data_IF_121149143572
#
_entry.id   IF_121149143572
#
_cell.length_a   1.000
_cell.length_b   1.000
_cell.length_c   1.000
_cell.angle_alpha   90.00
_cell.angle_beta   90.00
_cell.angle_gamma   90.00
#
_symmetry.space_group_name_H-M   'P 1'
#
loop_
_entity.id
_entity.type
_entity.pdbx_description
1 polymer ?
#
# COMPACT_ATOMS: atom_id res chain seq x y z
N UNK A 1 65.08 43.42 22.08
CA UNK A 1 63.59 42.44 20.92
C UNK A 1 63.05 41.74 22.00
N UNK A 2 61.68 42.21 22.38
CA UNK A 2 60.49 41.07 22.61
C UNK A 2 59.83 40.26 21.46
N UNK A 3 59.88 38.96 21.57
CA UNK A 3 59.16 38.06 20.52
C UNK A 3 57.90 37.51 20.69
N UNK A 4 56.72 38.18 20.37
CA UNK A 4 55.49 38.18 19.58
C UNK A 4 55.38 36.72 19.45
N UNK A 5 54.80 35.83 20.35
CA UNK A 5 54.06 34.84 19.86
C UNK A 5 52.64 34.68 19.49
N UNK A 6 52.99 34.16 17.96
CA UNK A 6 51.01 34.22 17.24
C UNK A 6 50.46 33.20 17.76
N UNK A 7 49.43 32.74 18.31
CA UNK A 7 48.91 31.66 18.77
C UNK A 7 47.79 31.90 17.34
N UNK A 8 47.95 30.88 16.81
CA UNK A 8 46.92 30.77 15.46
C UNK A 8 45.98 29.92 16.07
N UNK A 9 45.04 30.31 16.51
CA UNK A 9 43.75 29.27 17.49
C UNK A 9 43.44 28.67 16.19
N UNK A 10 43.10 27.62 15.68
CA UNK A 10 42.95 26.25 15.06
C UNK A 10 41.39 26.33 15.42
N UNK A 11 39.92 26.70 14.48
CA UNK A 11 38.72 26.41 14.48
C UNK A 11 38.41 25.54 14.28
N UNK A 12 37.98 24.73 15.29
CA UNK A 12 37.44 23.07 15.40
C UNK A 12 36.14 23.82 14.22
N UNK A 13 36.06 23.07 12.84
CA UNK A 13 35.21 22.93 12.24
C UNK A 13 34.21 21.66 12.79
N UNK A 14 32.83 22.33 13.06
CA UNK A 14 32.21 21.08 14.17
C UNK A 14 31.83 19.97 13.33
N UNK A 15 31.23 18.77 14.17
CA UNK A 15 30.71 17.13 13.91
C UNK A 15 29.49 17.58 13.28
N UNK A 16 28.59 18.81 13.15
CA UNK A 16 27.56 18.88 12.56
C UNK A 16 26.81 18.31 11.43
N UNK A 17 27.84 18.45 10.13
CA UNK A 17 28.51 18.11 9.28
C UNK A 17 27.77 16.65 9.33
N UNK A 18 28.52 15.76 9.60
CA UNK A 18 28.47 14.01 9.98
C UNK A 18 27.12 13.83 10.46
N UNK A 19 26.87 14.37 11.25
CA UNK A 19 24.68 13.68 12.20
C UNK A 19 24.29 14.14 11.28
N UNK A 20 24.05 15.18 10.55
CA UNK A 20 23.23 15.67 9.41
C UNK A 20 23.39 14.68 8.43
N UNK A 21 24.32 14.21 7.72
CA UNK A 21 24.30 13.28 6.28
C UNK A 21 23.98 11.96 6.83
N UNK A 22 24.45 11.27 8.38
CA UNK A 22 23.30 10.42 8.66
C UNK A 22 22.61 10.22 8.89
N UNK A 23 21.67 11.16 8.92
CA UNK A 23 20.08 11.28 9.20
C UNK A 23 19.95 11.08 7.68
N UNK A 24 20.10 12.01 7.05
CA UNK A 24 19.64 12.27 5.33
C UNK A 24 19.65 10.59 4.43
N UNK A 25 20.13 9.82 5.47
CA UNK A 25 20.03 8.23 4.68
C UNK A 25 19.02 7.70 4.71
N UNK A 26 18.17 8.22 5.87
CA UNK A 26 17.24 7.43 6.39
C UNK A 26 15.28 8.04 5.86
N UNK A 27 15.82 9.23 5.23
CA UNK A 27 14.69 10.93 4.66
C UNK A 27 14.31 9.65 3.39
N UNK A 28 12.98 9.65 3.35
CA UNK A 28 12.56 9.60 1.95
C UNK A 28 11.15 7.97 2.20
N UNK A 29 10.91 7.35 0.80
CA UNK A 29 10.19 6.19 0.77
C UNK A 29 10.56 5.59 0.73
N UNK A 30 10.25 4.31 1.78
CA UNK A 30 10.64 3.13 1.53
C UNK A 30 9.67 2.16 1.61
N UNK A 31 10.16 1.41 0.14
CA UNK A 31 9.45 -0.40 0.72
C UNK A 31 10.31 -1.41 1.66
N UNK A 32 8.89 -1.68 2.92
CA UNK A 32 9.44 -2.38 3.74
C UNK A 32 9.34 -3.95 3.74
N UNK A 33 10.34 -4.65 4.02
CA UNK A 33 9.86 -6.43 4.17
C UNK A 33 9.85 -6.63 5.53
N UNK A 34 8.79 -7.55 6.00
CA UNK A 34 9.58 -7.79 7.55
C UNK A 34 9.22 -9.06 7.33
N UNK A 35 10.02 -9.59 7.94
CA UNK A 35 10.70 -11.10 7.95
C UNK A 35 10.59 -11.81 9.47
N UNK A 36 9.52 -12.11 9.80
CA UNK A 36 9.27 -12.73 11.09
C UNK A 36 10.07 -14.07 11.25
N UNK A 37 10.33 -14.12 12.85
CA UNK A 37 10.56 -15.77 13.02
C UNK A 37 10.79 -16.53 12.51
N UNK A 38 9.20 -16.48 11.88
CA UNK A 38 7.91 -18.03 11.45
C UNK A 38 8.55 -18.32 9.92
N UNK A 39 9.39 -17.00 9.07
CA UNK A 39 9.96 -17.20 7.86
C UNK A 39 9.07 -16.68 6.61
N UNK A 40 7.89 -16.64 7.10
CA UNK A 40 6.90 -15.88 6.09
C UNK A 40 6.69 -14.35 5.78
N UNK A 41 7.65 -13.87 5.44
CA UNK A 41 7.98 -12.12 4.68
C UNK A 41 6.72 -11.58 4.75
N UNK A 42 6.36 -10.32 4.80
CA UNK A 42 5.24 -9.90 4.41
C UNK A 42 5.51 -8.18 4.57
N UNK A 43 4.56 -7.54 3.21
CA UNK A 43 5.07 -6.00 3.05
C UNK A 43 4.63 -4.82 4.18
N UNK A 44 5.34 -4.18 4.30
CA UNK A 44 4.66 -2.92 5.04
C UNK A 44 5.60 -1.64 3.75
N UNK A 45 5.21 -0.58 4.53
CA UNK A 45 6.20 0.69 3.96
C UNK A 45 6.02 1.82 4.40
N UNK A 46 7.19 2.48 4.42
CA UNK A 46 7.25 3.98 4.93
C UNK A 46 7.94 5.07 4.36
N UNK A 47 7.14 6.37 5.19
CA UNK A 47 8.26 7.24 4.90
C UNK A 47 8.31 8.45 5.62
N UNK A 48 9.67 8.95 5.59
CA UNK A 48 9.95 10.28 6.67
C UNK A 48 10.65 11.23 6.08
N UNK A 49 10.00 12.29 6.61
CA UNK A 49 10.62 13.55 6.04
C UNK A 49 11.29 14.47 7.08
N UNK A 50 12.26 15.13 7.03
CA UNK A 50 12.44 16.42 8.18
C UNK A 50 11.92 17.57 7.88
N UNK A 51 11.02 17.74 9.12
CA UNK A 51 10.73 19.16 8.73
C UNK A 51 11.21 20.09 10.30
N UNK A 52 12.00 21.52 9.99
CA UNK A 52 11.78 22.15 11.14
C UNK A 52 13.27 21.22 12.24
N UNK A 53 14.13 20.47 11.86
CA UNK A 53 14.99 19.71 12.54
C UNK A 53 14.07 18.41 13.13
N UNK A 54 13.27 18.05 13.07
CA UNK A 54 12.15 17.24 13.59
C UNK A 54 12.24 15.94 12.59
N UNK A 55 12.33 14.96 12.68
CA UNK A 55 11.44 13.86 11.87
C UNK A 55 10.60 13.26 12.01
N UNK A 56 9.20 13.78 11.34
CA UNK A 56 8.25 13.45 10.90
C UNK A 56 7.94 12.03 10.07
N UNK A 57 6.62 11.21 9.82
CA UNK A 57 6.70 10.71 8.70
C UNK A 57 5.48 9.41 9.54
N UNK A 58 5.21 8.63 8.40
CA UNK A 58 4.00 8.10 8.68
C UNK A 58 4.72 6.07 8.05
N UNK A 59 4.05 4.99 8.23
CA UNK A 59 4.11 3.44 8.32
C UNK A 59 2.87 3.48 7.56
N UNK A 60 2.65 2.27 6.75
CA UNK A 60 1.91 1.42 6.17
C UNK A 60 1.83 -0.15 6.93
N UNK A 61 0.99 -0.30 7.86
CA UNK A 61 1.36 -1.63 8.25
C UNK A 61 1.10 -2.59 7.59
N UNK A 62 0.97 -4.06 7.35
CA UNK A 62 0.60 -4.81 6.32
C UNK A 62 -1.05 -5.23 5.81
N UNK A 63 -1.96 -4.64 6.98
CA UNK A 63 -3.35 -4.57 7.02
C UNK A 63 -3.96 -2.73 7.37
N UNK A 64 -5.27 -2.69 6.80
CA UNK A 64 -5.51 -1.50 7.57
C UNK A 64 -4.68 0.02 6.59
N UNK A 65 -5.13 0.88 7.47
CA UNK A 65 -4.79 1.97 6.89
C UNK A 65 -3.30 2.63 7.45
N UNK A 66 -2.84 3.38 6.62
CA UNK A 66 -1.26 4.25 7.16
C UNK A 66 -1.55 4.99 8.52
N UNK A 67 -0.46 5.27 9.39
CA UNK A 67 -0.51 5.66 10.53
C UNK A 67 0.71 6.83 10.53
N UNK A 68 0.47 7.89 11.71
CA UNK A 68 1.81 8.78 11.40
C UNK A 68 2.81 8.11 12.68
N UNK A 69 4.25 8.08 11.89
CA UNK A 69 5.25 7.70 13.32
C UNK A 69 4.90 8.41 14.40
N UNK A 70 4.91 7.57 15.71
CA UNK A 70 4.85 8.39 17.15
C UNK A 70 6.57 9.71 17.04
N UNK A 71 7.46 9.46 16.38
CA UNK A 71 8.84 9.87 16.39
C UNK A 71 9.83 9.34 15.63
N UNK A 72 10.88 9.96 15.67
CA UNK A 72 12.07 9.15 15.28
C UNK A 72 13.24 10.11 15.69
N UNK A 73 14.51 9.59 15.92
CA UNK A 73 15.81 9.96 16.52
C UNK A 73 16.76 9.19 15.91
N UNK A 74 18.05 9.72 15.69
CA UNK A 74 19.31 8.89 15.40
C UNK A 74 19.50 8.99 16.84
N UNK A 75 20.21 7.53 17.09
CA UNK A 75 21.16 7.20 18.30
C UNK A 75 21.63 6.05 17.61
N UNK A 76 23.66 6.36 18.40
CA UNK A 76 24.32 5.49 17.37
C UNK A 76 24.48 4.93 16.13
N UNK A 77 23.63 5.75 15.53
CA UNK A 77 24.13 5.52 13.87
C UNK A 77 23.03 5.02 13.29
N UNK A 78 21.98 4.29 13.87
CA UNK A 78 20.86 3.83 13.89
C UNK A 78 19.47 4.60 14.06
N UNK A 79 18.85 4.85 13.01
CA UNK A 79 17.47 5.41 13.06
C UNK A 79 16.45 4.47 14.19
N UNK A 80 15.87 5.41 15.15
CA UNK A 80 14.96 4.58 16.25
C UNK A 80 13.58 5.02 15.82
N UNK A 81 12.31 4.31 15.20
CA UNK A 81 11.85 5.20 15.03
C UNK A 81 10.20 4.34 15.88
N UNK A 82 9.28 5.26 16.71
CA UNK A 82 8.71 4.65 17.52
C UNK A 82 7.51 4.72 16.60
N UNK A 83 6.75 3.62 16.43
CA UNK A 83 5.32 2.88 15.49
C UNK A 83 4.26 3.11 15.98
N UNK A 84 4.45 2.59 17.56
CA UNK A 84 3.01 2.64 18.56
C UNK A 84 3.53 3.10 20.08
N UNK A 85 2.90 3.04 20.46
CA UNK A 85 2.61 3.27 21.94
C UNK A 85 2.61 2.47 22.92
N UNK A 86 3.13 1.90 24.06
CA UNK A 86 2.35 1.66 24.77
C UNK A 86 1.14 1.21 25.22
N UNK A 87 0.46 -0.09 25.46
CA UNK A 87 -0.61 -0.12 25.90
C UNK A 87 -0.95 -1.24 26.66
N UNK A 88 -2.04 -2.27 25.84
CA UNK A 88 -2.29 -3.29 26.42
C UNK A 88 -1.34 -4.25 26.02
N UNK A 89 -0.04 -3.68 25.36
CA UNK A 89 0.70 -4.73 24.31
C UNK A 89 2.14 -3.47 24.39
N UNK A 90 3.19 -4.45 24.46
CA UNK A 90 4.23 -3.44 24.45
C UNK A 90 4.55 -2.38 23.13
N UNK A 91 5.11 -1.21 23.34
CA UNK A 91 5.33 -0.47 22.37
C UNK A 91 5.98 -1.07 21.29
N UNK A 92 5.87 -0.78 19.97
CA UNK A 92 6.50 -1.00 18.88
C UNK A 92 7.64 -0.01 18.18
N UNK A 93 8.90 -0.20 18.48
CA UNK A 93 9.82 0.39 17.53
C UNK A 93 10.41 -0.70 16.50
N UNK A 94 11.03 0.89 15.49
CA UNK A 94 11.64 0.07 14.29
C UNK A 94 13.21 0.50 14.52
N UNK A 95 14.34 0.00 14.63
CA UNK A 95 15.81 0.18 14.64
C UNK A 95 16.65 -0.28 13.24
N UNK A 96 17.13 0.51 12.62
CA UNK A 96 17.06 1.19 11.34
C UNK A 96 18.35 1.14 11.19
N UNK A 97 19.57 0.95 10.10
CA UNK A 97 20.34 1.06 9.82
C UNK A 97 20.80 1.26 8.13
N UNK A 98 21.51 2.07 8.08
CA UNK A 98 21.69 2.36 6.51
C UNK A 98 22.87 1.51 6.20
N UNK A 99 22.42 0.24 5.55
CA UNK A 99 23.30 -0.34 4.55
C UNK A 99 23.56 -0.25 3.15
N UNK A 100 23.51 1.40 2.85
CA UNK A 100 24.15 1.79 1.31
C UNK A 100 22.94 2.82 1.07
N UNK A 101 22.92 3.40 0.06
CA UNK A 101 22.37 4.69 -0.50
C UNK A 101 20.43 4.64 -0.52
N UNK A 102 20.12 3.51 -0.63
CA UNK A 102 18.86 2.50 -1.03
C UNK A 102 18.66 1.65 -0.37
N UNK A 103 19.32 1.03 0.50
CA UNK A 103 18.82 -0.13 1.24
C UNK A 103 19.12 0.59 3.29
N UNK A 104 17.77 0.12 3.70
CA UNK A 104 17.99 0.31 4.96
C UNK A 104 18.17 -1.53 5.62
N UNK A 105 18.16 -1.72 6.88
CA UNK A 105 18.37 -3.01 7.15
C UNK A 105 17.88 -3.18 9.06
N UNK A 106 17.36 -3.61 9.77
CA UNK A 106 16.99 -3.50 10.88
C UNK A 106 16.25 -4.71 11.61
N UNK A 107 15.93 -4.25 12.92
CA UNK A 107 14.60 -4.98 13.88
C UNK A 107 13.39 -4.11 13.81
N UNK A 108 12.45 -5.10 14.18
CA UNK A 108 11.14 -4.59 14.83
C UNK A 108 12.10 -5.11 16.40
N UNK A 109 11.17 -3.91 17.37
CA UNK A 109 11.50 -4.26 18.96
C UNK A 109 10.52 -4.06 19.05
N UNK A 110 9.67 -4.95 19.77
CA UNK A 110 8.78 -4.95 21.27
C UNK A 110 8.63 -5.23 22.16
N UNK A 111 8.60 -3.48 22.74
CA UNK A 111 9.25 -3.34 24.07
C UNK A 111 10.70 -3.48 23.98
N UNK A 112 11.66 -4.45 25.00
CA UNK A 112 13.17 -4.15 24.69
C UNK A 112 13.22 -5.98 23.75
N UNK A 113 12.39 -6.46 23.42
CA UNK A 113 12.63 -7.83 22.65
C UNK A 113 12.34 -7.47 21.37
N UNK A 114 13.29 -8.29 20.58
CA UNK A 114 13.76 -8.76 19.31
C UNK A 114 12.63 -9.13 18.85
N UNK A 115 12.02 -8.53 17.59
CA UNK A 115 11.29 -8.97 16.71
C UNK A 115 11.41 -9.98 15.61
N UNK A 116 10.27 -9.46 14.65
CA UNK A 116 10.70 -9.57 13.22
C UNK A 116 12.18 -8.58 12.54
N UNK A 117 12.98 -9.38 11.40
CA UNK A 117 13.86 -9.26 10.66
C UNK A 117 12.89 -7.64 10.00
N UNK A 118 13.83 -6.42 9.70
CA UNK A 118 13.25 -5.40 8.61
C UNK A 118 14.13 -5.35 7.27
N UNK A 119 13.72 -4.99 5.95
CA UNK A 119 14.49 -4.68 4.97
C UNK A 119 13.86 -3.26 4.40
N UNK A 120 14.16 -2.59 4.12
CA UNK A 120 14.12 -0.97 3.88
C UNK A 120 14.27 -1.18 2.08
N UNK A 121 13.99 -1.51 1.03
CA UNK A 121 14.43 -0.88 -0.17
C UNK A 121 13.86 0.80 -0.61
N UNK A 122 14.90 1.56 -1.18
CA UNK A 122 14.49 2.71 -1.99
C UNK A 122 13.09 2.93 -2.68
N UNK A 123 11.82 3.58 -2.13
CA UNK A 123 10.73 3.15 -3.09
C UNK A 123 11.03 4.01 -4.60
N UNK A 124 10.88 3.64 -5.49
CA UNK A 124 10.89 4.02 -7.06
C UNK A 124 9.97 5.32 -7.55
N UNK A 125 10.60 6.30 -7.57
CA UNK A 125 9.69 7.31 -8.13
C UNK A 125 8.29 7.32 -8.81
N UNK A 126 8.43 5.95 -9.95
CA UNK A 126 7.12 5.75 -10.85
C UNK A 126 6.35 6.89 -11.22
N UNK A 127 6.92 7.88 -11.65
CA UNK A 127 6.54 9.20 -12.27
C UNK A 127 6.59 8.89 -13.95
N UNK A 128 5.57 8.21 -14.71
CA UNK A 128 6.19 8.21 -15.73
C UNK A 128 5.10 8.64 -16.67
N UNK A 129 5.62 9.08 -18.30
CA UNK A 129 4.98 9.88 -18.85
C UNK A 129 3.57 8.83 -19.43
N UNK A 130 2.48 9.30 -19.14
CA UNK A 130 0.93 9.10 -19.78
C UNK A 130 1.29 8.20 -20.98
N UNK A 131 0.82 6.76 -21.65
CA UNK A 131 1.21 6.19 -22.70
C UNK A 131 0.65 7.42 -24.24
N UNK A 132 0.51 7.62 -24.92
CA UNK A 132 -0.03 8.07 -26.39
C UNK A 132 -1.51 7.64 -26.81
N UNK A 133 -1.16 6.16 -26.97
CA UNK A 133 -2.32 5.30 -27.32
C UNK A 133 -2.12 3.94 -26.63
N UNK A 134 -3.18 3.30 -26.76
CA UNK A 134 -3.74 2.09 -26.14
C UNK A 134 -4.11 0.89 -27.21
N UNK A 135 -4.04 -0.07 -26.56
CA UNK A 135 -4.42 -1.48 -27.06
C UNK A 135 -6.25 -1.25 -26.97
N UNK A 136 -6.58 -2.50 -27.90
CA UNK A 136 -8.12 -2.36 -27.96
C UNK A 136 -8.27 -3.14 -26.38
N UNK A 137 -9.75 -3.07 -25.68
CA UNK A 137 -9.63 -4.25 -24.40
C UNK A 137 -9.85 -5.49 -24.78
N UNK A 138 -9.06 -5.97 -23.55
CA UNK A 138 -9.55 -7.59 -23.67
C UNK A 138 -9.99 -8.33 -22.30
N UNK A 139 -10.98 -9.11 -22.30
CA UNK A 139 -11.54 -9.70 -20.71
C UNK A 139 -10.38 -9.93 -20.39
N UNK A 140 -10.35 -9.56 -19.32
CA UNK A 140 -9.75 -10.47 -17.92
C UNK A 140 -10.63 -11.51 -17.04
N UNK A 141 -11.27 -11.36 -17.19
CA UNK A 141 -12.90 -12.55 -16.92
C UNK A 141 -13.39 -12.85 -18.15
N UNK A 142 -13.56 -14.72 -18.57
CA UNK A 142 -13.88 -15.07 -19.36
C UNK A 142 -15.83 -15.24 -19.38
N UNK A 143 -16.53 -15.01 -18.08
CA UNK A 143 -18.05 -15.62 -17.46
C UNK A 143 -18.06 -16.90 -17.22
N UNK A 144 -16.73 -17.69 -17.88
CA UNK A 144 -17.30 -18.98 -17.38
C UNK A 144 -16.38 -19.99 -16.36
N UNK A 145 -15.32 -19.43 -16.28
CA UNK A 145 -14.35 -19.94 -14.73
C UNK A 145 -13.71 -19.38 -14.43
N UNK A 146 -12.41 -20.44 -13.45
CA UNK A 146 -11.89 -18.82 -13.26
C UNK A 146 -10.36 -18.87 -13.38
N UNK A 147 -10.39 -19.09 -14.97
CA UNK A 147 -8.79 -19.45 -15.83
C UNK A 147 -8.43 -17.80 -16.03
N UNK A 148 -7.17 -17.57 -15.77
CA UNK A 148 -6.50 -16.56 -15.56
C UNK A 148 -6.73 -15.38 -14.62
N UNK A 149 -7.30 -16.49 -13.46
CA UNK A 149 -7.36 -16.50 -11.81
C UNK A 149 -6.96 -17.02 -11.01
N UNK A 150 -6.24 -16.95 -10.01
CA UNK A 150 -5.85 -18.10 -8.69
C UNK A 150 -6.01 -17.41 -7.38
N UNK A 151 -7.14 -18.32 -6.39
CA UNK A 151 -7.03 -17.78 -5.26
C UNK A 151 -5.83 -17.61 -4.48
N UNK A 152 -5.77 -16.77 -3.61
CA UNK A 152 -4.76 -16.57 -2.97
C UNK A 152 -5.12 -16.40 -1.08
N UNK A 153 -4.18 -16.66 -0.19
CA UNK A 153 -4.48 -16.33 1.38
C UNK A 153 -4.93 -17.60 1.87
N UNK A 154 -6.46 -17.42 2.12
CA UNK A 154 -6.78 -18.76 2.46
C UNK A 154 -7.47 -19.68 1.75
N UNK A 155 -6.52 -20.18 0.92
CA UNK A 155 -6.85 -20.98 -0.60
C UNK A 155 -8.00 -22.31 -0.31
N UNK A 156 -7.91 -22.81 1.32
CA UNK A 156 -8.77 -23.78 2.03
C UNK A 156 -9.60 -23.71 1.97
N UNK A 157 -10.59 -22.13 1.86
CA UNK A 157 -11.49 -21.39 2.15
C UNK A 157 -12.25 -20.36 0.75
N UNK A 158 -11.80 -20.91 -0.27
CA UNK A 158 -12.16 -20.54 -1.91
C UNK A 158 -13.53 -20.15 -1.58
N UNK A 159 -14.18 -19.25 -1.96
CA UNK A 159 -15.54 -18.71 -2.10
C UNK A 159 -15.87 -18.01 -3.06
N UNK A 160 -14.52 -18.05 -4.29
CA UNK A 160 -14.61 -17.42 -5.56
C UNK A 160 -15.54 -18.67 -6.68
N UNK A 161 -16.24 -18.38 -7.12
CA UNK A 161 -17.05 -18.94 -8.49
C UNK A 161 -17.72 -18.04 -9.59
N UNK A 162 -17.85 -18.41 -10.69
CA UNK A 162 -17.94 -17.95 -12.01
C UNK A 162 -19.32 -18.44 -12.20
N UNK A 163 -20.63 -17.89 -11.91
CA UNK A 163 -21.58 -17.99 -11.73
C UNK A 163 -22.62 -16.75 -12.86
N UNK A 164 -23.50 -17.45 -13.51
CA UNK A 164 -24.73 -16.46 -14.45
C UNK A 164 -23.35 -15.49 -15.16
N UNK A 165 -22.09 -15.68 -15.65
CA UNK A 165 -21.72 -15.00 -16.13
C UNK A 165 -20.32 -13.10 -15.43
N UNK A 166 -20.55 -14.20 -14.06
CA UNK A 166 -20.18 -12.91 -13.61
C UNK A 166 -19.25 -13.59 -12.18
N UNK A 167 -18.25 -12.84 -11.93
CA UNK A 167 -17.34 -13.68 -10.96
C UNK A 167 -17.70 -13.16 -9.51
N UNK A 168 -17.97 -14.19 -8.73
CA UNK A 168 -18.61 -13.96 -7.48
C UNK A 168 -17.67 -14.44 -6.44
N UNK A 169 -17.69 -13.48 -5.29
CA UNK A 169 -17.58 -13.73 -3.95
C UNK A 169 -18.18 -14.70 -2.94
N UNK A 170 -19.18 -15.67 -2.85
CA UNK A 170 -19.87 -16.55 -2.08
C UNK A 170 -19.48 -16.07 -1.12
N UNK A 171 -19.22 -14.77 -0.30
CA UNK A 171 -18.66 -14.95 1.47
C UNK A 171 -19.85 -14.55 2.40
N UNK A 172 -20.81 -15.17 2.10
CA UNK A 172 -22.27 -14.21 3.29
C UNK A 172 -21.52 -13.58 4.44
N UNK A 173 -22.54 -13.04 4.95
CA UNK A 173 -21.79 -12.20 6.22
C UNK A 173 -22.69 -13.24 7.31
N UNK A 174 -21.98 -13.55 8.31
CA UNK A 174 -22.36 -14.83 8.91
C UNK A 174 -22.52 -14.14 10.63
N UNK A 175 -23.71 -13.65 11.13
CA UNK A 175 -23.24 -13.14 12.67
C UNK A 175 -22.91 -13.66 13.31
N UNK A 176 -21.50 -13.06 14.40
CA UNK A 176 -20.91 -13.90 14.87
C UNK A 176 -19.65 -15.49 14.34
N UNK A 177 -19.90 -14.95 12.92
CA UNK A 177 -18.65 -15.48 12.39
C UNK A 177 -17.14 -15.07 13.02
N UNK A 178 -16.27 -15.97 13.74
CA UNK A 178 -14.66 -16.02 14.12
C UNK A 178 -14.13 -16.50 13.40
N UNK A 179 -12.84 -16.54 12.34
CA UNK A 179 -11.87 -16.88 11.77
C UNK A 179 -11.21 -16.01 10.44
N UNK A 180 -10.37 -16.63 10.12
CA UNK A 180 -9.97 -16.54 8.98
C UNK A 180 -10.56 -15.79 7.82
N UNK A 181 -10.54 -14.81 7.17
CA UNK A 181 -11.80 -14.66 5.98
C UNK A 181 -11.60 -15.65 4.80
N UNK A 182 -12.64 -15.55 3.71
CA UNK A 182 -12.01 -16.62 2.55
C UNK A 182 -10.95 -15.99 1.83
N UNK A 183 -10.66 -16.76 0.56
CA UNK A 183 -9.57 -16.62 -0.32
C UNK A 183 -9.59 -15.16 -0.73
N UNK A 184 -8.71 -14.64 -0.79
CA UNK A 184 -8.68 -13.70 -1.75
C UNK A 184 -8.44 -14.20 -2.98
N UNK A 185 -8.76 -13.44 -4.25
CA UNK A 185 -8.33 -13.64 -5.39
C UNK A 185 -7.22 -12.73 -6.37
N UNK A 186 -6.27 -13.25 -6.85
CA UNK A 186 -5.34 -12.40 -7.86
C UNK A 186 -5.49 -12.96 -9.80
N UNK A 187 -5.00 -12.54 -10.78
CA UNK A 187 -4.68 -12.55 -11.55
C UNK A 187 -3.31 -13.11 -12.20
N UNK A 188 -3.51 -14.63 -13.05
CA UNK A 188 -2.04 -15.07 -12.96
C UNK A 188 -1.22 -14.52 -13.35
N UNK A 189 -1.67 -13.44 -14.74
CA UNK A 189 -0.41 -12.57 -15.27
C UNK A 189 -0.80 -11.28 -14.50
N UNK A 190 0.29 -10.51 -14.79
CA UNK A 190 1.05 -9.34 -13.63
C UNK A 190 1.41 -8.24 -15.38
N UNK A 191 1.25 -7.11 -14.96
CA UNK A 191 0.68 -5.73 -15.41
C UNK A 191 1.49 -4.89 -14.94
N UNK A 192 1.66 -3.78 -15.99
CA UNK A 192 3.05 -2.25 -15.40
C UNK A 192 1.51 -0.82 -15.49
N UNK A 193 2.00 -1.02 -16.84
CA UNK A 193 0.32 1.03 -16.97
C UNK A 193 -0.30 0.04 -17.67
N UNK A 194 -1.99 0.81 -16.95
CA UNK A 194 -3.05 -0.11 -17.99
C UNK A 194 -4.07 0.43 -17.92
N UNK A 195 -5.28 0.60 -18.44
CA UNK A 195 -6.79 0.99 -18.05
C UNK A 195 -7.27 -0.19 -17.69
N UNK A 196 -7.88 -0.54 -17.03
CA UNK A 196 -9.04 -1.38 -16.02
C UNK A 196 -10.39 -0.67 -16.30
N UNK A 197 -11.09 -1.30 -16.71
CA UNK A 197 -12.91 -1.54 -16.71
C UNK A 197 -12.58 -2.77 -16.00
N UNK A 198 -14.57 -2.16 -14.88
CA UNK A 198 -14.47 -3.55 -13.81
C UNK A 198 -15.90 -2.93 -13.44
N UNK A 199 -17.06 -3.44 -13.96
CA UNK A 199 -18.40 -3.01 -12.88
C UNK A 199 -17.97 -4.40 -11.75
N UNK A 200 -18.44 -3.55 -10.43
CA UNK A 200 -18.99 -4.26 -9.24
C UNK A 200 -20.46 -3.93 -8.44
N UNK A 201 -21.01 -5.25 -8.15
CA UNK A 201 -22.08 -4.93 -6.89
C UNK A 201 -22.19 -5.91 -5.58
N UNK A 202 -21.46 -4.65 -4.67
CA UNK A 202 -21.02 -4.44 -3.22
C UNK A 202 -22.29 -4.48 -2.76
N UNK A 203 -22.89 -5.69 -1.63
CA UNK A 203 -23.75 -5.60 -1.14
C UNK A 203 -24.09 -4.36 0.01
N UNK A 204 -25.13 -3.99 1.08
CA UNK A 204 -24.57 -3.38 2.16
C UNK A 204 -24.25 -4.52 3.15
N UNK A 205 -23.07 -3.37 3.96
CA UNK A 205 -22.43 -4.26 4.65
C UNK A 205 -21.13 -5.43 4.30
N UNK A 206 -21.20 -5.03 2.75
CA UNK A 206 -20.29 -5.64 2.22
C UNK A 206 -18.75 -4.66 2.26
N UNK A 207 -17.96 -5.39 2.10
CA UNK A 207 -16.37 -4.99 1.96
C UNK A 207 -15.33 -5.80 1.26
N UNK A 208 -14.55 -5.46 0.51
CA UNK A 208 -13.72 -5.53 -0.72
C UNK A 208 -12.62 -4.48 -1.39
N UNK A 209 -12.16 -4.93 -2.58
CA UNK A 209 -11.17 -3.81 -2.81
C UNK A 209 -10.74 -4.60 -4.19
N UNK A 210 -10.26 -3.30 -5.13
CA UNK A 210 -9.76 -3.45 -6.26
C UNK A 210 -8.24 -3.14 -5.95
N UNK A 211 -7.12 -4.25 -6.30
CA UNK A 211 -6.00 -4.05 -5.77
C UNK A 211 -5.17 -3.98 -7.21
N UNK A 212 -5.08 -2.40 -7.82
CA UNK A 212 -3.76 -1.94 -8.95
C UNK A 212 -2.34 -2.48 -8.75
N UNK A 213 -1.91 -3.79 -9.35
CA UNK A 213 -0.50 -4.42 -9.74
C UNK A 213 -0.64 -4.93 -7.94
N UNK A 214 -1.36 -5.73 -7.38
CA UNK A 214 -1.45 -6.25 -6.13
C UNK A 214 -1.26 -5.48 -4.90
N UNK A 215 -1.12 -4.25 -5.14
CA UNK A 215 -0.55 -3.37 -4.48
C UNK A 215 -1.37 -1.69 -3.80
N UNK A 216 -1.77 -1.12 -4.44
CA UNK A 216 -2.63 -0.03 -4.30
C UNK A 216 -4.31 -0.22 -4.59
N UNK A 217 -5.01 -0.26 -3.14
CA UNK A 217 -6.49 -0.58 -3.43
C UNK A 217 -7.25 0.64 -4.11
N UNK A 218 -8.05 0.51 -4.66
CA UNK A 218 -9.41 1.19 -4.49
C UNK A 218 -10.66 0.47 -4.21
N UNK A 219 -11.37 1.14 -2.80
CA UNK A 219 -12.11 0.66 -1.94
C UNK A 219 -13.54 -0.01 -2.33
N UNK A 220 -14.06 -0.74 -2.14
CA UNK A 220 -15.15 -1.53 -2.53
C UNK A 220 -16.00 -1.69 -1.33
N UNK A 221 -16.72 -0.55 -0.67
CA UNK A 221 -17.65 -0.94 0.67
C UNK A 221 -17.74 0.01 1.24
N UNK A 222 -17.97 0.26 2.36
CA UNK A 222 -17.92 1.39 3.57
C UNK A 222 -17.73 0.97 4.37
N UNK A 223 -17.06 1.46 5.61
CA UNK A 223 -16.43 1.64 7.04
C UNK A 223 -17.32 2.63 7.82
N UNK A 224 -18.20 2.73 7.41
CA UNK A 224 -19.93 3.67 8.15
C UNK A 224 -19.46 5.14 8.00
N UNK A 225 -18.44 5.82 7.27
CA UNK A 225 -18.06 7.19 6.84
C UNK A 225 -17.52 7.62 8.05
N UNK A 226 -17.14 7.14 8.96
CA UNK A 226 -15.62 7.88 9.84
C UNK A 226 -14.52 8.09 9.56
N UNK A 227 -14.16 7.25 8.71
CA UNK A 227 -13.17 7.92 7.59
C UNK A 227 -13.27 7.97 6.22
N UNK A 228 -13.15 9.01 5.93
CA UNK A 228 -13.76 9.44 4.59
C UNK A 228 -13.26 8.52 3.63
N UNK A 229 -11.19 8.45 3.80
CA UNK A 229 -10.44 7.68 3.06
C UNK A 229 -10.82 6.14 2.53
N UNK A 230 -11.66 5.68 3.12
CA UNK A 230 -11.97 4.42 3.64
C UNK A 230 -13.13 3.64 3.32
N UNK A 231 -13.93 4.69 2.20
CA UNK A 231 -15.28 5.17 1.76
C UNK A 231 -15.32 4.20 0.11
N UNK A 232 -15.89 3.94 -0.09
CA UNK A 232 -16.32 3.32 -1.99
C UNK A 232 -15.73 4.49 -2.41
N UNK A 233 -14.45 3.69 -3.59
CA UNK A 233 -14.41 4.50 -4.85
C UNK A 233 -13.05 5.37 -4.03
N UNK A 234 -12.85 5.52 -2.59
CA UNK A 234 -11.22 6.37 -1.97
C UNK A 234 -10.11 5.12 -2.72
N UNK A 235 -8.98 5.53 -2.49
CA UNK A 235 -7.91 5.10 -3.00
C UNK A 235 -7.47 4.87 -1.33
N UNK A 236 -7.79 3.99 -0.86
CA UNK A 236 -7.55 3.62 1.09
C UNK A 236 -6.58 4.06 1.34
N UNK A 237 -6.93 4.50 2.29
CA UNK A 237 -6.26 5.34 3.60
C UNK A 237 -5.69 6.51 3.32
N UNK A 238 -5.51 7.08 1.24
CA UNK A 238 -4.62 8.02 1.28
C UNK A 238 -5.78 8.93 0.63
N UNK A 239 -6.72 8.85 -0.22
CA UNK A 239 -7.59 10.03 -1.14
C UNK A 239 -9.25 9.56 -0.85
N UNK A 240 -9.73 10.22 -0.04
CA UNK A 240 -11.31 10.06 0.48
C UNK A 240 -11.93 10.38 -1.19
N UNK A 241 -13.26 9.78 -1.60
CA UNK A 241 -13.99 9.68 -2.75
C UNK A 241 -14.38 11.85 -2.42
N UNK A 242 -15.11 12.62 -3.57
CA UNK A 242 -15.56 13.55 -3.86
C UNK A 242 -16.78 13.54 -2.70
N UNK A 243 -16.70 14.84 -2.35
CA UNK A 243 -17.78 15.23 -1.52
C UNK A 243 -19.04 14.94 -1.59
N UNK A 244 -19.80 13.99 -0.71
CA UNK A 244 -21.54 13.58 -1.25
C UNK A 244 -21.40 13.00 -2.27
N UNK A 245 -20.38 12.22 -2.67
CA UNK A 245 -20.27 10.42 -2.95
C UNK A 245 -21.43 9.37 -2.60
N UNK A 246 -22.16 9.08 -3.97
CA UNK A 246 -23.19 7.76 -3.41
C UNK A 246 -21.84 6.64 -3.23
N UNK A 247 -22.24 5.80 -1.80
CA UNK A 247 -21.76 4.59 -2.00
C UNK A 247 -22.22 3.21 -2.84
N UNK A 248 -23.56 3.63 -3.60
CA UNK A 248 -23.84 2.91 -4.60
C UNK A 248 -24.25 1.42 -4.34
N UNK A 249 -24.52 0.84 -2.92
CA UNK A 249 -24.69 -0.47 -2.31
C UNK A 249 -25.53 -1.02 -2.76
N UNK A 250 -25.81 -2.29 -3.35
CA UNK A 250 -26.35 -3.44 -3.57
C UNK A 250 -26.85 -2.91 -5.05
N UNK A 251 -25.96 -2.29 -5.82
CA UNK A 251 -26.09 -1.22 -7.22
C UNK A 251 -25.37 -1.93 -7.85
N UNK A 252 -25.12 -2.44 -9.16
CA UNK A 252 -24.07 -2.15 -10.13
C UNK A 252 -23.30 -0.72 -10.60
N UNK A 253 -22.06 -0.68 -9.87
CA UNK A 253 -21.51 0.62 -10.20
C UNK A 253 -19.95 -0.05 -11.03
N UNK A 254 -19.72 1.28 -11.93
CA UNK A 254 -18.75 0.94 -13.30
C UNK A 254 -17.17 1.66 -12.67
N UNK A 255 -16.06 1.00 -13.15
CA UNK A 255 -15.09 1.65 -12.45
C UNK A 255 -13.98 1.58 -13.75
N UNK A 256 -13.60 2.99 -14.13
CA UNK A 256 -12.81 3.09 -14.95
C UNK A 256 -11.53 3.70 -14.97
N UNK A 257 -10.40 2.96 -14.24
CA UNK A 257 -9.27 3.12 -13.87
C UNK A 257 -7.99 3.32 -15.23
N UNK A 258 -7.36 4.31 -14.87
CA UNK A 258 -6.01 4.69 -15.88
C UNK A 258 -4.99 4.70 -14.75
N UNK A 259 -3.93 3.78 -14.69
CA UNK A 259 -3.01 3.90 -13.73
C UNK A 259 -1.39 3.08 -14.35
N UNK A 260 -0.53 4.84 -14.51
CA UNK A 260 0.57 4.65 -15.32
C UNK A 260 1.76 4.90 -14.25
N UNK A 261 2.67 3.98 -14.14
CA UNK A 261 3.78 4.05 -12.82
C UNK A 261 2.80 4.38 -11.06
N UNK A 262 2.43 5.10 -10.68
CA UNK A 262 1.81 5.25 -9.20
C UNK A 262 0.98 6.06 -9.21
N UNK A 263 0.52 6.59 -10.64
CA UNK A 263 -0.46 7.90 -10.64
C UNK A 263 -2.09 7.19 -11.32
N UNK A 264 -2.83 7.33 -10.56
CA UNK A 264 -4.55 6.74 -11.04
C UNK A 264 -5.22 7.64 -11.12
N UNK A 265 -5.68 8.00 -12.60
CA UNK A 265 -6.99 8.30 -12.38
C UNK A 265 -8.31 7.16 -12.54
N UNK A 266 -9.14 7.22 -11.71
CA UNK A 266 -10.45 6.78 -10.96
C UNK A 266 -12.00 7.85 -11.91
N UNK A 267 -12.55 6.70 -12.55
CA UNK A 267 -13.93 7.50 -12.94
C UNK A 267 -14.64 6.41 -12.36
N UNK A 268 -15.83 6.65 -11.34
CA UNK A 268 -16.68 5.94 -11.75
C UNK A 268 -18.46 6.02 -11.57
N UNK A 269 -19.00 5.12 -12.45
CA UNK A 269 -19.95 6.10 -12.93
C UNK A 269 -20.49 7.09 -13.47
N UNK A 270 -18.82 7.30 -14.51
CA UNK A 270 -19.20 8.39 -15.83
C UNK A 270 -18.21 9.72 -14.55
N UNK A 271 -18.35 9.57 -13.31
CA UNK A 271 -17.84 10.82 -12.47
C UNK A 271 -16.30 10.70 -12.16
N UNK A 272 -15.97 11.31 -12.39
CA UNK A 272 -13.86 11.29 -11.47
C UNK A 272 -14.39 11.49 -10.07
N UNK A 273 -13.28 10.64 -9.84
CA UNK A 273 -13.25 10.63 -8.08
C UNK A 273 -11.96 11.07 -7.98
N UNK A 274 -10.73 10.27 -8.67
CA UNK A 274 -9.28 10.41 -8.38
C UNK A 274 -8.74 11.34 -10.26
N UNK A 275 -8.28 12.19 -9.74
CA UNK A 275 -7.61 12.71 -11.56
C UNK A 275 -6.19 12.71 -11.67
N UNK A 276 -5.49 11.67 -11.89
CA UNK A 276 -4.35 11.65 -12.05
C UNK A 276 -3.30 11.79 -11.37
N UNK A 277 -3.73 11.39 -9.66
CA UNK A 277 -2.88 11.73 -8.81
C UNK A 277 -2.03 10.44 -8.27
N UNK A 278 -0.86 11.12 -7.47
CA UNK A 278 0.16 10.14 -7.05
C UNK A 278 0.01 9.64 -6.17
N UNK A 279 0.14 7.68 -6.02
CA UNK A 279 -0.42 7.31 -4.63
C UNK A 279 1.00 7.38 -4.34
N UNK A 280 1.11 7.80 -2.88
CA UNK A 280 2.41 7.52 -2.53
C UNK A 280 3.16 6.53 -2.16
N UNK A 281 2.54 5.38 -1.83
CA UNK A 281 2.62 4.30 -1.66
C UNK A 281 2.17 2.98 -1.51
N UNK A 282 2.41 1.87 -1.46
CA UNK A 282 1.15 0.65 -1.11
C UNK A 282 0.69 0.68 0.15
N UNK A 283 -0.80 0.47 -0.50
CA UNK A 283 -2.13 0.22 0.56
C UNK A 283 -2.00 -1.04 1.82
N UNK A 284 -2.55 -0.61 3.12
CA UNK A 284 -3.03 -1.81 3.41
C UNK A 284 -3.47 -3.65 2.30
N UNK A 285 -3.22 -4.74 2.76
CA UNK A 285 -3.18 -5.63 1.85
C UNK A 285 -2.28 -5.91 0.75
N UNK A 286 -1.28 -5.04 0.46
CA UNK A 286 -0.61 -5.73 -0.51
C UNK A 286 0.31 -6.99 -0.43
N UNK A 287 0.74 -7.09 -1.69
CA UNK A 287 0.92 -8.41 -1.63
C UNK A 287 2.47 -8.53 -1.70
N UNK A 288 2.87 -7.78 -2.01
CA UNK A 288 4.57 -7.80 -1.72
C UNK A 288 5.08 -6.15 -1.63
N UNK A 289 6.43 -5.66 -1.75
CA UNK A 289 6.98 -4.40 -1.42
C UNK A 289 7.43 -4.14 -2.96
N UNK A 290 7.31 -4.66 -4.10
CA UNK A 290 8.39 -4.47 -5.20
C UNK A 290 7.28 -3.60 -6.22
N UNK A 291 7.39 -2.26 -5.56
CA UNK A 291 6.67 -1.26 -6.30
C UNK A 291 7.03 -1.04 -7.89
N UNK A 292 8.69 -1.69 -7.86
CA UNK A 292 8.80 -1.38 -9.37
C UNK A 292 8.46 -2.33 -10.39
N UNK A 293 7.72 -3.23 -10.47
CA UNK A 293 7.39 -4.46 -10.29
C UNK A 293 6.33 -4.77 -11.18
N UNK A 294 6.19 -5.38 -12.42
CA UNK A 294 4.77 -5.71 -12.96
C UNK A 294 3.85 -6.37 -11.48
N UNK A 295 2.49 -6.13 -11.70
CA UNK A 295 2.10 -7.13 -10.59
C UNK A 295 0.16 -7.52 -10.73
N UNK A 296 -0.29 -8.20 -10.58
CA UNK A 296 -1.48 -8.84 -11.14
C UNK A 296 -2.44 -7.61 -10.26
N UNK A 297 -3.66 -7.80 -11.19
CA UNK A 297 -4.67 -7.21 -10.46
C UNK A 297 -5.20 -8.62 -9.43
N UNK A 298 -6.02 -7.75 -8.00
CA UNK A 298 -5.96 -8.62 -6.44
C UNK A 298 -7.25 -8.19 -6.34
N UNK A 299 -8.65 -8.39 -6.25
CA UNK A 299 -9.33 -8.49 -5.59
C UNK A 299 -9.71 -9.15 -4.11
N UNK A 300 -10.39 -8.81 -2.95
CA UNK A 300 -10.14 -8.58 -1.40
C UNK A 300 -11.27 -9.48 -1.75
N UNK A 301 -11.18 -10.68 -1.09
CA UNK A 301 -12.66 -11.57 -0.98
C UNK A 301 -12.41 -12.18 0.64
N UNK A 302 -11.70 -12.27 1.48
CA UNK A 302 -11.21 -11.95 2.69
C UNK A 302 -12.24 -11.03 3.80
N UNK A 303 -12.92 -10.47 3.44
CA UNK A 303 -13.93 -9.43 3.57
C UNK A 303 -15.51 -9.98 3.39
N UNK A 304 -16.08 -9.89 4.49
CA UNK A 304 -17.72 -10.56 3.84
C UNK A 304 -18.41 -9.48 3.03
N UNK A 305 -19.70 -10.58 2.92
CA UNK A 305 -20.42 -9.58 1.64
C UNK A 305 -20.29 -10.99 0.58
N UNK A 306 -21.73 -11.00 -0.09
CA UNK A 306 -21.71 -11.55 -1.63
C UNK A 306 -21.27 -10.73 -2.81
N UNK A 307 -20.03 -10.49 -2.78
CA UNK A 307 -19.93 -9.24 -3.86
C UNK A 307 -19.60 -10.07 -5.61
N UNK A 308 -20.06 -9.50 -6.63
CA UNK A 308 -20.21 -10.11 -7.97
C UNK A 308 -19.49 -8.76 -8.58
N UNK A 309 -19.02 -9.17 -9.56
CA UNK A 309 -17.82 -8.34 -10.48
C UNK A 309 -18.38 -9.05 -12.29
N UNK A 310 -18.63 -8.52 -13.12
CA UNK A 310 -18.33 -8.44 -14.12
C UNK A 310 -18.08 -7.04 -14.82
N UNK A 311 -18.03 -8.11 -16.74
CA UNK A 311 -17.36 -6.54 -17.28
C UNK A 311 -16.28 -6.58 -16.94
N UNK A 312 -15.07 -7.47 -16.85
CA UNK A 312 -13.45 -6.75 -16.36
C UNK A 312 -12.29 -6.90 -17.49
N UNK A 313 -12.05 -5.93 -17.85
CA UNK A 313 -11.40 -5.63 -19.11
C UNK A 313 -10.12 -4.64 -18.62
N UNK A 314 -8.85 -4.92 -19.87
CA UNK A 314 -7.92 -4.34 -19.48
C UNK A 314 -7.22 -4.01 -20.89
N UNK A 315 -7.10 -2.93 -20.92
CA UNK A 315 -6.08 -1.94 -22.24
C UNK A 315 -4.81 -1.70 -21.56
N UNK A 316 -3.49 -2.33 -22.65
CA UNK A 316 -2.38 -1.93 -22.62
C UNK A 316 -1.51 -1.08 -23.28
N UNK A 317 -0.26 -0.47 -22.65
CA UNK A 317 -0.12 0.95 -23.90
C UNK A 317 0.26 -0.12 -24.99
N UNK A 318 0.20 0.38 -26.53
CA UNK A 318 0.97 0.07 -26.83
C UNK A 318 2.24 -0.10 -27.49
N UNK A 319 2.78 -1.19 -27.81
CA UNK A 319 4.31 -0.66 -28.21
C UNK A 319 4.77 0.16 -29.45
#
# INVERSE_FOLDING_TARGET
>A
MHKSFLFVALAAVLPWTAAAQDQKAFLGRWDMTVTPATGKAFPQWMELVEKDGKIEGRVQPRGGGWRPILGAKLESGKMIIAVSAAGRAPAINWELTSAGADKLTGIEKRGETDGPALVGLRAPKLDRPMPKSWAKPVALFNGKDLTGWEPIGNVTNNKWIARDGELVNDNPEVPGQRGPGAANLKTTGTYQDFKLHIEVNCPEHGNSGIYLRGRYEVQVGTEGGSQPDHEMGAIYSHYPPPAGAELGLGKWTSYDITFVGRHVTVVRDGKVYHNNVEIPGPTGGALDSNEAEPGPFFLQGDHHGVIRYRNITISLPKK
#
